data_IF_039465289736
#
_entry.id   IF_039465289736
#
_cell.length_a   1.000
_cell.length_b   1.000
_cell.length_c   1.000
_cell.angle_alpha   90.00
_cell.angle_beta   90.00
_cell.angle_gamma   90.00
#
_symmetry.space_group_name_H-M   'P 1'
#
loop_
_entity.id
_entity.type
_entity.pdbx_description
1 polymer ?
#
# COMPACT_ATOMS: atom_id res chain seq x y z
N UNK A 1 -11.45 29.44 -99.28
CA UNK A 1 -12.75 29.09 -99.44
C UNK A 1 -13.02 27.93 -97.84
N UNK A 2 -14.47 28.40 -98.05
CA UNK A 2 -15.09 27.17 -97.35
C UNK A 2 -14.80 26.72 -95.70
N UNK A 3 -15.41 27.34 -94.66
CA UNK A 3 -16.24 26.45 -94.11
C UNK A 3 -16.69 25.61 -93.72
N UNK A 4 -16.54 25.24 -92.39
CA UNK A 4 -17.52 24.40 -92.14
C UNK A 4 -17.81 24.34 -90.05
N UNK A 5 -19.12 25.07 -89.98
CA UNK A 5 -18.94 25.03 -88.57
C UNK A 5 -19.43 23.29 -87.59
N UNK A 6 -18.65 23.02 -86.27
CA UNK A 6 -19.60 21.96 -85.74
C UNK A 6 -19.58 22.14 -84.40
N UNK A 7 -20.59 22.33 -83.66
CA UNK A 7 -21.11 22.92 -82.44
C UNK A 7 -20.63 21.70 -81.45
N UNK A 8 -20.40 22.41 -80.20
CA UNK A 8 -19.65 21.63 -79.13
C UNK A 8 -21.38 21.50 -78.17
N UNK A 9 -21.30 19.97 -77.94
CA UNK A 9 -22.60 19.64 -76.99
C UNK A 9 -22.00 19.53 -75.61
N UNK A 10 -22.35 20.11 -74.64
CA UNK A 10 -21.75 20.19 -73.18
C UNK A 10 -22.31 18.90 -72.73
N UNK A 11 -21.60 18.21 -72.15
CA UNK A 11 -21.78 16.93 -70.86
C UNK A 11 -21.64 17.35 -69.73
N UNK A 12 -22.33 18.05 -68.97
CA UNK A 12 -22.49 18.17 -67.71
C UNK A 12 -23.14 17.46 -66.93
N UNK A 13 -23.11 16.29 -65.78
CA UNK A 13 -22.98 15.78 -64.64
C UNK A 13 -23.83 14.30 -64.98
N UNK A 14 -22.57 13.48 -63.95
CA UNK A 14 -22.96 12.66 -63.32
C UNK A 14 -21.89 12.49 -62.02
N UNK A 15 -20.97 13.37 -62.00
CA UNK A 15 -20.15 13.14 -60.95
C UNK A 15 -20.06 13.89 -59.80
N UNK A 16 -21.09 14.07 -59.31
CA UNK A 16 -21.37 15.24 -57.89
C UNK A 16 -22.24 14.13 -57.17
N UNK A 17 -22.95 13.26 -57.31
CA UNK A 17 -23.88 12.55 -56.86
C UNK A 17 -23.39 11.34 -56.39
N UNK A 18 -22.42 10.68 -56.76
CA UNK A 18 -21.49 9.14 -56.19
C UNK A 18 -20.78 9.81 -55.07
N UNK A 19 -20.35 11.27 -55.33
CA UNK A 19 -19.41 11.32 -54.02
C UNK A 19 -19.98 11.73 -52.36
N UNK A 20 -21.04 12.60 -52.59
CA UNK A 20 -22.39 12.67 -51.91
C UNK A 20 -22.52 11.20 -51.61
N UNK A 21 -22.81 10.39 -51.55
CA UNK A 21 -23.15 9.41 -51.62
C UNK A 21 -21.96 8.26 -50.49
N UNK A 22 -20.89 8.29 -51.13
CA UNK A 22 -19.79 7.65 -50.92
C UNK A 22 -19.43 8.49 -49.61
N UNK A 23 -19.47 9.84 -49.42
CA UNK A 23 -19.21 10.00 -48.08
C UNK A 23 -20.10 10.56 -46.99
N UNK A 24 -21.35 9.92 -47.48
CA UNK A 24 -22.24 10.16 -46.04
C UNK A 24 -22.48 8.12 -45.59
N UNK A 25 -21.82 7.32 -46.40
CA UNK A 25 -21.69 6.08 -45.98
C UNK A 25 -20.63 5.95 -45.30
N UNK A 26 -19.65 6.54 -45.48
CA UNK A 26 -18.51 6.61 -44.38
C UNK A 26 -18.50 6.89 -43.09
N UNK A 27 -19.15 8.20 -43.03
CA UNK A 27 -20.12 8.48 -41.82
C UNK A 27 -20.30 7.89 -40.91
N UNK A 28 -22.10 7.76 -41.58
CA UNK A 28 -22.80 6.60 -41.01
C UNK A 28 -21.84 4.97 -40.32
N UNK A 29 -20.88 4.99 -41.33
CA UNK A 29 -20.37 3.69 -41.24
C UNK A 29 -19.46 3.54 -39.55
N UNK A 30 -18.70 4.82 -39.74
CA UNK A 30 -17.73 5.47 -38.59
C UNK A 30 -18.57 5.89 -37.56
N UNK A 31 -19.95 6.41 -37.34
CA UNK A 31 -20.84 6.45 -36.45
C UNK A 31 -21.09 4.94 -36.04
N UNK A 32 -21.87 4.17 -36.52
CA UNK A 32 -21.88 2.85 -36.11
C UNK A 32 -20.98 2.31 -35.79
N UNK A 33 -19.54 2.48 -36.09
CA UNK A 33 -18.03 1.78 -35.31
C UNK A 33 -18.14 2.29 -34.21
N UNK A 34 -18.16 3.72 -34.19
CA UNK A 34 -18.24 4.46 -32.81
C UNK A 34 -19.32 4.52 -31.86
N UNK A 35 -19.96 4.07 -32.03
CA UNK A 35 -21.71 3.70 -30.91
C UNK A 35 -21.49 2.09 -30.55
N UNK A 36 -21.05 1.14 -31.44
CA UNK A 36 -20.87 -0.07 -31.49
C UNK A 36 -19.53 -0.03 -30.68
N UNK A 37 -18.21 0.27 -30.35
CA UNK A 37 -17.62 0.74 -29.87
C UNK A 37 -17.93 1.18 -28.28
N UNK A 38 -18.19 2.05 -28.30
CA UNK A 38 -19.30 3.20 -27.29
C UNK A 38 -20.06 1.97 -26.58
N UNK A 39 -20.76 0.98 -26.84
CA UNK A 39 -21.48 0.26 -26.62
C UNK A 39 -21.12 -1.19 -26.01
N UNK A 40 -20.13 -1.36 -26.55
CA UNK A 40 -19.59 -2.36 -26.42
C UNK A 40 -18.50 -1.91 -25.56
N UNK A 41 -17.60 -0.93 -25.28
CA UNK A 41 -17.24 -0.33 -23.64
C UNK A 41 -17.93 0.11 -22.75
N UNK A 42 -19.03 0.61 -22.73
CA UNK A 42 -20.07 0.57 -21.59
C UNK A 42 -20.72 -0.75 -20.90
N UNK A 43 -20.79 -1.71 -22.17
CA UNK A 43 -21.18 -3.05 -21.58
C UNK A 43 -19.92 -3.69 -20.88
N UNK A 44 -18.92 -3.04 -20.72
CA UNK A 44 -17.58 -3.85 -20.00
C UNK A 44 -17.32 -2.88 -18.29
N UNK A 45 -17.98 -1.79 -18.24
CA UNK A 45 -17.26 -0.54 -17.20
C UNK A 45 -18.86 -1.35 -16.24
N UNK A 46 -19.66 -2.00 -16.61
CA UNK A 46 -20.98 -2.59 -15.33
C UNK A 46 -20.45 -3.81 -14.24
N UNK A 47 -19.19 -3.09 -13.59
CA UNK A 47 -18.52 -4.04 -12.40
C UNK A 47 -19.53 -4.40 -10.97
N UNK A 48 -20.02 -5.84 -11.12
CA UNK A 48 -21.55 -5.88 -9.95
C UNK A 48 -20.25 -5.41 -8.92
N UNK A 49 -21.98 -4.55 -8.29
CA UNK A 49 -21.50 -3.97 -7.12
C UNK A 49 -21.44 -5.32 -6.13
N UNK A 50 -20.73 -5.37 -5.28
CA UNK A 50 -20.30 -6.12 -3.98
C UNK A 50 -21.02 -5.77 -2.83
N UNK A 51 -21.38 -6.93 -1.43
CA UNK A 51 -21.31 -6.55 -0.32
C UNK A 51 -20.76 -7.22 0.67
N UNK A 52 -19.70 -6.61 1.10
CA UNK A 52 -18.56 -7.07 1.66
C UNK A 52 -18.94 -6.90 3.72
N UNK A 53 -18.42 -8.25 4.29
CA UNK A 53 -18.31 -8.62 5.22
C UNK A 53 -16.69 -8.56 5.64
N UNK A 54 -16.04 -6.98 6.90
CA UNK A 54 -15.10 -7.21 6.66
C UNK A 54 -14.63 -7.46 8.18
N UNK A 55 -13.79 -8.04 8.65
CA UNK A 55 -13.19 -8.50 9.91
C UNK A 55 -11.61 -7.70 10.17
N UNK A 56 -11.20 -6.45 11.10
CA UNK A 56 -10.27 -5.64 11.00
C UNK A 56 -10.19 -5.61 12.66
N UNK A 57 -8.82 -5.44 13.06
CA UNK A 57 -8.32 -5.71 14.48
C UNK A 57 -8.82 -4.09 15.23
N UNK A 58 -8.68 -3.26 14.48
CA UNK A 58 -8.77 -1.73 15.10
C UNK A 58 -9.44 -0.58 13.93
N UNK A 59 -9.88 0.02 13.73
CA UNK A 59 -10.04 1.21 12.89
C UNK A 59 -10.01 2.63 13.20
N UNK A 60 -9.35 3.34 12.30
CA UNK A 60 -8.75 4.51 12.67
C UNK A 60 -9.44 5.78 13.26
N UNK A 61 -10.03 5.87 13.96
CA UNK A 61 -11.15 6.62 14.77
C UNK A 61 -10.66 6.71 16.23
N UNK A 62 -10.67 8.35 16.83
CA UNK A 62 -10.32 7.95 18.10
C UNK A 62 -8.78 7.79 18.40
N UNK A 63 -7.96 7.46 17.47
CA UNK A 63 -6.33 6.88 18.06
C UNK A 63 -5.61 7.12 16.46
N UNK A 64 -4.38 7.24 16.80
CA UNK A 64 -3.02 7.12 15.63
C UNK A 64 -2.78 5.89 15.01
N UNK A 65 -3.25 5.55 14.08
CA UNK A 65 -3.20 4.56 13.33
C UNK A 65 -1.80 3.63 13.01
N UNK A 66 -1.64 2.55 13.44
CA UNK A 66 -0.60 2.00 12.65
C UNK A 66 -0.72 1.27 11.02
N UNK A 67 0.05 1.18 10.56
CA UNK A 67 0.22 0.49 8.96
C UNK A 67 -1.35 -0.67 8.61
N UNK A 68 -0.97 -1.83 9.15
CA UNK A 68 -2.24 -2.26 9.39
C UNK A 68 -3.90 -1.15 9.31
N UNK A 69 -4.25 -0.76 10.25
CA UNK A 69 -5.12 0.21 10.01
C UNK A 69 -5.20 1.24 9.22
N UNK A 70 -4.53 1.65 8.98
CA UNK A 70 -3.83 2.79 7.44
C UNK A 70 -4.38 1.88 6.07
N UNK A 71 -3.80 0.84 5.88
CA UNK A 71 -3.73 -0.22 4.87
C UNK A 71 -5.51 -0.13 4.74
N UNK A 72 -6.08 -0.95 5.84
CA UNK A 72 -7.55 -1.27 5.89
C UNK A 72 -8.58 0.00 5.84
N UNK A 73 -8.06 1.12 6.23
CA UNK A 73 -9.15 2.13 5.87
C UNK A 73 -9.08 2.82 4.61
N UNK A 74 -7.71 2.88 4.05
CA UNK A 74 -7.26 2.78 2.72
C UNK A 74 -8.64 2.61 1.74
N UNK A 75 -8.18 0.86 1.88
CA UNK A 75 -8.92 0.08 1.27
C UNK A 75 -10.33 0.09 0.75
N UNK A 76 -11.00 0.12 1.97
CA UNK A 76 -12.46 0.18 1.84
C UNK A 76 -13.09 0.88 2.03
N UNK A 77 -12.68 2.55 2.39
CA UNK A 77 -13.07 3.67 2.14
C UNK A 77 -12.56 3.92 0.48
N UNK A 78 -11.93 3.61 -0.50
CA UNK A 78 -11.65 3.26 -2.12
C UNK A 78 -12.44 2.16 -2.46
N UNK A 79 -12.85 1.16 -1.76
CA UNK A 79 -14.01 0.74 -2.72
C UNK A 79 -15.16 0.59 -2.47
N UNK A 80 -15.55 1.75 -0.95
CA UNK A 80 -17.07 1.84 -0.74
C UNK A 80 -17.20 3.13 -2.18
N UNK A 81 -16.11 4.21 -2.13
CA UNK A 81 -16.27 5.29 -3.42
C UNK A 81 -16.55 4.48 -4.66
N UNK A 82 -16.08 3.44 -4.78
CA UNK A 82 -16.41 2.67 -5.96
C UNK A 82 -17.38 2.23 -5.67
N UNK A 83 -18.75 2.43 -5.23
CA UNK A 83 -20.10 1.70 -4.92
C UNK A 83 -20.20 0.40 -4.29
N UNK A 84 -19.15 -0.55 -3.90
CA UNK A 84 -19.38 -1.40 -2.78
C UNK A 84 -19.90 -1.10 -1.69
N UNK A 85 -21.14 -2.15 -1.41
CA UNK A 85 -21.46 -2.19 0.14
C UNK A 85 -20.54 -2.69 1.07
N UNK A 86 -19.81 -1.96 2.30
CA UNK A 86 -18.89 -2.36 3.14
C UNK A 86 -19.33 -1.98 4.85
N UNK A 87 -19.14 -3.62 4.65
CA UNK A 87 -19.33 -3.68 6.44
C UNK A 87 -18.33 -4.14 7.14
N UNK A 88 -17.92 -3.42 8.15
CA UNK A 88 -16.32 -3.13 8.59
C UNK A 88 -17.06 -3.79 10.20
N UNK A 89 -16.60 -4.71 10.81
CA UNK A 89 -16.70 -5.43 12.47
C UNK A 89 -15.15 -4.92 13.18
N UNK A 90 -14.84 -4.43 13.91
CA UNK A 90 -13.90 -3.73 14.29
C UNK A 90 -13.75 -3.62 15.88
N UNK A 91 -12.95 -3.28 16.86
CA UNK A 91 -13.14 -3.21 18.19
C UNK A 91 -13.05 -1.27 18.21
N UNK A 92 -13.42 -1.57 19.20
CA UNK A 92 -13.69 -0.11 20.07
C UNK A 92 -12.63 0.64 20.24
N UNK A 93 -11.88 1.61 20.10
CA UNK A 93 -10.73 2.67 20.68
C UNK A 93 -11.01 3.07 21.85
N UNK A 94 -12.22 3.23 22.50
CA UNK A 94 -12.95 3.67 23.71
C UNK A 94 -13.34 2.81 24.38
N UNK A 95 -12.86 2.81 25.85
CA UNK A 95 -12.92 1.65 26.83
C UNK A 95 -14.92 1.73 27.30
N UNK A 96 -15.45 2.72 26.86
CA UNK A 96 -16.75 2.85 26.98
C UNK A 96 -17.62 1.90 26.26
N UNK A 97 -18.04 1.07 27.24
CA UNK A 97 -18.58 -0.32 25.95
C UNK A 97 -20.29 0.41 25.71
N UNK A 98 -20.35 1.01 24.75
CA UNK A 98 -21.60 1.76 24.03
C UNK A 98 -20.80 1.01 22.59
N UNK A 99 -21.96 0.60 22.01
CA UNK A 99 -22.10 0.08 20.27
C UNK A 99 -21.90 1.85 19.40
N UNK A 100 -20.64 2.18 19.00
CA UNK A 100 -20.48 2.86 18.55
C UNK A 100 -20.74 2.61 16.38
N UNK A 101 -21.55 2.85 15.88
CA UNK A 101 -21.48 3.08 14.47
C UNK A 101 -21.23 4.30 13.62
N UNK A 102 -20.48 3.74 12.89
CA UNK A 102 -19.98 4.82 11.96
C UNK A 102 -20.78 4.49 10.72
N UNK A 103 -21.13 5.65 9.90
CA UNK A 103 -21.64 5.54 8.24
C UNK A 103 -21.42 6.53 7.68
N UNK A 104 -20.53 6.37 6.41
CA UNK A 104 -20.08 7.52 5.35
C UNK A 104 -20.24 6.73 4.10
N UNK A 105 -21.82 6.61 3.61
CA UNK A 105 -22.49 6.51 2.27
C UNK A 105 -22.38 4.84 2.50
N UNK A 106 -21.43 4.47 1.70
CA UNK A 106 -21.61 2.87 1.41
C UNK A 106 -20.75 2.01 2.53
N UNK A 107 -19.90 2.61 2.98
CA UNK A 107 -18.97 1.83 4.18
C UNK A 107 -19.66 2.31 5.60
N UNK A 108 -19.97 1.05 6.13
CA UNK A 108 -20.34 0.93 7.36
C UNK A 108 -19.97 0.29 8.41
N UNK A 109 -19.42 1.26 9.57
CA UNK A 109 -18.39 0.46 10.45
C UNK A 109 -18.52 0.40 12.46
N UNK A 110 -19.00 -1.10 12.56
CA UNK A 110 -19.62 -1.60 13.96
C UNK A 110 -18.98 -1.95 14.93
N UNK A 111 -18.53 -1.29 15.93
CA UNK A 111 -17.66 -1.23 17.09
C UNK A 111 -17.87 -1.85 18.08
N UNK A 112 -17.61 -3.51 18.18
CA UNK A 112 -17.89 -4.15 19.33
C UNK A 112 -16.91 -4.11 20.32
N UNK A 113 -17.43 -4.22 21.66
CA UNK A 113 -16.29 -4.36 22.91
C UNK A 113 -15.30 -4.71 22.28
N UNK A 114 -14.29 -4.52 23.44
CA UNK A 114 -12.98 -4.87 23.14
C UNK A 114 -12.63 -5.97 24.57
N UNK A 115 -12.10 -7.11 24.27
CA UNK A 115 -12.41 -8.40 25.08
C UNK A 115 -10.69 -8.64 25.44
N UNK A 116 -10.22 -8.59 26.08
CA UNK A 116 -8.60 -8.47 26.59
C UNK A 116 -7.79 -8.52 25.05
N UNK A 117 -7.73 -7.27 24.38
CA UNK A 117 -7.32 -6.98 23.50
C UNK A 117 -7.88 -7.51 22.07
N UNK A 118 -8.70 -7.84 21.60
CA UNK A 118 -9.31 -8.81 20.48
C UNK A 118 -10.27 -8.52 20.98
N UNK A 119 -11.12 -8.41 19.52
CA UNK A 119 -12.89 -8.24 19.09
C UNK A 119 -14.20 -9.40 19.99
N UNK A 120 -14.69 -8.67 20.44
CA UNK A 120 -15.35 -9.60 21.22
C UNK A 120 -16.93 -10.06 19.90
N UNK A 121 -16.49 -11.33 19.38
CA UNK A 121 -16.89 -11.88 17.88
C UNK A 121 -17.99 -12.39 18.25
N UNK A 122 -18.69 -12.51 19.35
CA UNK A 122 -19.85 -13.18 19.84
C UNK A 122 -21.09 -11.81 19.74
N UNK A 123 -20.69 -10.92 19.95
CA UNK A 123 -21.52 -9.18 19.48
C UNK A 123 -21.34 -8.77 17.80
N UNK A 124 -20.16 -9.22 17.30
CA UNK A 124 -19.77 -8.90 16.14
C UNK A 124 -20.38 -10.00 15.25
N UNK A 125 -20.79 -11.03 15.85
CA UNK A 125 -21.66 -12.22 14.92
C UNK A 125 -22.91 -11.82 14.94
N UNK A 126 -23.27 -11.13 16.43
CA UNK A 126 -24.70 -11.04 16.22
C UNK A 126 -25.28 -10.22 14.99
N UNK A 127 -24.26 -9.14 15.26
CA UNK A 127 -24.47 -7.91 13.78
C UNK A 127 -24.62 -8.61 12.65
N UNK A 128 -23.68 -9.26 12.25
CA UNK A 128 -23.16 -10.13 11.42
C UNK A 128 -24.49 -10.69 10.68
N UNK A 129 -24.82 -11.44 11.35
CA UNK A 129 -25.86 -12.63 11.07
C UNK A 129 -27.16 -11.85 10.92
N UNK A 130 -27.35 -10.37 11.75
CA UNK A 130 -28.64 -9.34 11.65
C UNK A 130 -28.86 -9.14 9.90
N UNK A 131 -27.12 -8.48 9.84
CA UNK A 131 -27.44 -7.74 8.59
C UNK A 131 -27.12 -8.81 6.87
N UNK A 132 -26.40 -10.42 7.48
CA UNK A 132 -26.48 -11.27 6.53
C UNK A 132 -27.92 -11.60 6.25
N UNK A 133 -28.76 -11.89 7.28
CA UNK A 133 -30.37 -12.27 6.99
C UNK A 133 -31.64 -11.41 6.30
N UNK A 134 -30.68 -10.28 6.08
CA UNK A 134 -31.60 -9.26 5.24
C UNK A 134 -31.89 -9.69 3.45
N UNK A 135 -32.23 -9.10 2.90
CA UNK A 135 -32.42 -9.26 1.58
C UNK A 135 -31.53 -9.62 0.60
N UNK A 136 -30.67 -9.10 1.11
CA UNK A 136 -29.08 -9.39 0.33
C UNK A 136 -27.98 -9.83 1.02
N UNK A 137 -27.89 -11.23 1.19
CA UNK A 137 -26.57 -11.35 2.04
C UNK A 137 -25.12 -11.03 1.63
N UNK A 138 -24.35 -11.09 2.18
CA UNK A 138 -23.10 -10.74 2.12
C UNK A 138 -22.46 -11.37 0.70
N UNK A 139 -21.58 -10.94 -0.55
CA UNK A 139 -21.06 -11.71 -1.58
C UNK A 139 -20.05 -12.74 -0.88
N UNK A 140 -19.26 -11.60 0.16
CA UNK A 140 -17.73 -12.72 0.46
C UNK A 140 -17.34 -11.82 1.93
N UNK A 141 -16.90 -12.44 2.32
CA UNK A 141 -15.79 -12.55 4.20
C UNK A 141 -14.53 -12.09 3.52
N UNK A 142 -14.23 -11.17 4.55
CA UNK A 142 -12.60 -10.44 4.02
C UNK A 142 -12.16 -10.20 6.00
N UNK A 143 -10.95 -10.48 5.90
CA UNK A 143 -10.51 -10.25 7.41
C UNK A 143 -8.94 -10.15 7.11
N UNK A 144 -8.62 -8.63 7.97
CA UNK A 144 -7.29 -8.65 7.93
C UNK A 144 -6.34 -9.27 9.20
N UNK A 145 -5.59 -10.19 8.33
CA UNK A 145 -4.92 -11.30 9.08
C UNK A 145 -5.57 -12.11 10.04
N UNK A 146 -5.13 -12.20 11.22
CA UNK A 146 -6.17 -12.72 12.68
C UNK A 146 -7.27 -12.18 12.96
N UNK A 147 -7.58 -10.84 12.53
CA UNK A 147 -9.39 -10.32 13.18
C UNK A 147 -9.97 -11.16 13.08
N UNK A 148 -10.31 -12.29 12.11
CA UNK A 148 -11.22 -13.22 12.18
C UNK A 148 -10.17 -14.82 12.09
N UNK A 149 -10.25 -15.29 13.56
CA UNK A 149 -9.58 -16.19 13.73
C UNK A 149 -9.77 -17.68 13.22
N UNK A 150 -8.86 -19.01 13.15
CA UNK A 150 -9.37 -19.64 11.87
C UNK A 150 -10.58 -20.88 13.12
N UNK A 151 -10.87 -20.70 14.10
CA UNK A 151 -11.58 -21.77 14.97
C UNK A 151 -13.26 -20.53 14.50
N UNK A 152 -12.78 -19.67 14.14
CA UNK A 152 -14.21 -18.61 14.45
C UNK A 152 -14.77 -18.55 12.53
N UNK A 153 -13.88 -19.27 11.81
CA UNK A 153 -14.19 -19.27 10.49
C UNK A 153 -15.49 -19.88 9.96
N UNK A 154 -15.35 -21.20 10.60
CA UNK A 154 -16.79 -21.93 10.44
C UNK A 154 -18.29 -21.47 10.65
N UNK A 155 -17.77 -20.46 11.32
CA UNK A 155 -18.99 -19.36 11.80
C UNK A 155 -19.71 -18.79 11.14
N UNK A 156 -18.96 -18.36 9.82
CA UNK A 156 -19.72 -17.91 8.46
C UNK A 156 -20.03 -18.72 7.67
N UNK A 157 -21.38 -18.34 7.17
CA UNK A 157 -22.22 -19.61 6.32
C UNK A 157 -21.73 -19.31 4.61
N UNK A 158 -21.53 -20.27 4.09
CA UNK A 158 -21.29 -20.25 2.35
C UNK A 158 -19.44 -19.63 2.66
N UNK A 159 -18.43 -20.02 3.15
CA UNK A 159 -17.62 -19.22 3.81
C UNK A 159 -16.83 -19.29 2.29
N UNK A 160 -16.84 -18.54 1.37
CA UNK A 160 -15.76 -17.94 0.49
C UNK A 160 -15.15 -17.04 0.98
N UNK A 161 -14.20 -17.20 2.50
CA UNK A 161 -13.64 -16.16 3.27
C UNK A 161 -12.05 -15.92 2.68
N UNK A 162 -12.03 -14.97 2.73
CA UNK A 162 -10.42 -14.48 1.72
C UNK A 162 -9.88 -13.43 2.93
N UNK A 163 -8.49 -13.93 3.58
CA UNK A 163 -7.38 -13.57 4.34
C UNK A 163 -6.52 -12.47 3.70
N UNK A 164 -6.05 -11.40 4.12
CA UNK A 164 -4.56 -10.48 3.88
C UNK A 164 -3.66 -10.30 5.03
N UNK A 165 -2.57 -11.24 4.30
CA UNK A 165 -1.54 -11.42 5.49
C UNK A 165 -0.59 -10.13 5.24
N UNK A 166 -1.06 -9.39 6.42
CA UNK A 166 0.41 -8.09 6.80
C UNK A 166 1.56 -8.30 7.19
N UNK A 167 1.72 -9.98 7.38
CA UNK A 167 3.08 -10.41 7.85
C UNK A 167 2.62 -11.84 8.41
N UNK A 168 3.86 -12.92 8.51
CA UNK A 168 3.77 -13.90 8.70
C UNK A 168 4.65 -14.27 9.28
N UNK A 169 4.70 -15.24 10.43
CA UNK A 169 5.58 -15.97 11.40
C UNK A 169 6.74 -16.19 11.16
N UNK A 170 7.02 -16.96 9.64
CA UNK A 170 8.32 -17.21 8.94
C UNK A 170 9.20 -15.87 9.13
N UNK A 171 8.62 -14.77 8.59
CA UNK A 171 9.51 -13.44 8.37
C UNK A 171 9.79 -13.46 9.63
N UNK A 172 9.01 -13.25 10.41
CA UNK A 172 9.24 -12.63 12.17
C UNK A 172 10.91 -13.12 12.39
N UNK A 173 10.17 -14.76 12.45
CA UNK A 173 11.59 -15.53 13.12
C UNK A 173 12.78 -15.73 12.34
N UNK A 174 12.60 -15.30 11.10
CA UNK A 174 13.81 -14.99 9.89
C UNK A 174 14.53 -13.97 10.59
N UNK A 175 13.51 -12.72 10.62
CA UNK A 175 14.18 -11.84 11.30
C UNK A 175 14.83 -11.46 12.71
N UNK A 176 14.25 -12.21 13.76
CA UNK A 176 14.77 -12.59 14.80
C UNK A 176 16.56 -13.48 14.82
N UNK A 177 16.26 -13.99 13.94
CA UNK A 177 18.00 -14.36 13.70
C UNK A 177 18.64 -14.24 13.27
N UNK A 178 18.81 -12.80 12.35
CA UNK A 178 19.57 -12.26 11.86
C UNK A 178 19.76 -10.98 12.43
N UNK A 179 18.72 -10.92 13.70
CA UNK A 179 19.64 -9.80 14.82
C UNK A 179 20.09 -10.54 15.52
N UNK A 180 19.89 -11.79 16.25
CA UNK A 180 20.40 -12.16 17.05
C UNK A 180 21.90 -13.18 16.76
N UNK A 181 22.71 -13.52 15.26
CA UNK A 181 23.12 -13.87 14.95
C UNK A 181 24.49 -12.53 14.69
N UNK A 182 23.89 -10.88 14.64
CA UNK A 182 24.68 -10.30 14.89
C UNK A 182 25.24 -9.40 15.97
N UNK A 183 24.63 -10.55 17.07
CA UNK A 183 25.12 -9.82 18.47
C UNK A 183 25.59 -11.03 19.72
N UNK A 184 25.90 -12.39 18.82
CA UNK A 184 26.88 -12.80 19.32
C UNK A 184 26.19 -13.14 20.68
N UNK A 185 24.54 -13.55 20.60
CA UNK A 185 23.90 -13.84 21.57
C UNK A 185 23.10 -15.24 21.64
N UNK A 186 22.80 -16.49 22.72
CA UNK A 186 22.15 -17.54 22.26
C UNK A 186 20.92 -17.78 22.01
N UNK A 187 20.45 -18.67 20.61
CA UNK A 187 19.44 -18.42 20.05
C UNK A 187 18.27 -18.90 21.04
N UNK A 188 17.68 -18.29 22.13
CA UNK A 188 16.79 -18.97 22.95
C UNK A 188 15.32 -18.65 22.53
N UNK A 189 15.12 -17.82 21.82
CA UNK A 189 14.19 -17.44 21.25
C UNK A 189 12.83 -17.90 20.40
N UNK A 190 14.25 -18.87 19.66
CA UNK A 190 13.26 -19.78 18.22
C UNK A 190 12.33 -20.94 19.57
N UNK A 191 12.90 -21.28 20.77
CA UNK A 191 11.94 -21.92 20.94
C UNK A 191 10.39 -21.65 21.37
N UNK A 192 10.23 -20.13 21.77
CA UNK A 192 9.24 -19.41 21.74
C UNK A 192 8.56 -18.89 20.61
N UNK A 193 9.35 -19.09 19.08
CA UNK A 193 8.65 -18.81 17.87
C UNK A 193 8.30 -19.91 17.44
N UNK A 194 8.72 -20.81 17.42
CA UNK A 194 7.93 -22.18 16.73
C UNK A 194 6.86 -22.43 17.05
N UNK A 195 6.46 -22.37 18.39
CA UNK A 195 4.98 -22.70 18.25
C UNK A 195 3.69 -22.12 17.36
N UNK A 196 3.65 -20.62 17.65
CA UNK A 196 3.37 -19.80 16.27
C UNK A 196 3.50 -20.26 15.28
N UNK A 197 4.59 -20.30 14.48
CA UNK A 197 4.98 -20.86 12.94
C UNK A 197 4.34 -22.17 12.92
N UNK A 198 4.42 -23.02 13.24
CA UNK A 198 3.56 -24.42 13.51
C UNK A 198 2.17 -24.22 13.36
N UNK A 199 1.58 -23.52 14.31
CA UNK A 199 0.01 -23.29 14.47
C UNK A 199 -0.30 -22.06 13.13
N UNK A 200 0.60 -21.22 12.42
CA UNK A 200 0.08 -20.75 11.32
C UNK A 200 0.08 -22.43 10.34
N UNK A 201 0.90 -22.33 9.68
CA UNK A 201 1.53 -23.75 8.90
C UNK A 201 0.04 -24.42 9.01
N UNK A 202 -0.75 -25.12 10.10
CA UNK A 202 -1.82 -25.73 10.42
C UNK A 202 -3.07 -25.05 10.37
N UNK A 203 -3.44 -23.73 10.43
CA UNK A 203 -4.37 -23.19 10.30
C UNK A 203 -4.78 -22.12 9.18
N UNK A 204 -3.85 -21.63 8.50
CA UNK A 204 -3.91 -20.99 7.22
C UNK A 204 -4.67 -21.64 6.58
N UNK A 205 -4.29 -23.23 6.07
CA UNK A 205 -5.05 -23.37 4.97
C UNK A 205 -7.12 -23.57 5.31
N UNK A 206 -7.29 -23.69 6.62
CA UNK A 206 -8.53 -23.12 6.70
C UNK A 206 -9.23 -21.65 6.39
N UNK A 207 -9.00 -20.99 5.98
CA UNK A 207 -9.13 -19.79 4.87
C UNK A 207 -9.27 -19.89 3.20
N UNK A 208 -10.02 -19.78 2.84
CA UNK A 208 -9.83 -20.41 1.44
C UNK A 208 -8.98 -19.59 -0.13
N UNK A 209 -8.97 -18.30 0.47
CA UNK A 209 -8.37 -17.40 -0.32
C UNK A 209 -7.04 -16.62 0.63
N UNK A 210 -6.26 -16.43 -0.16
CA UNK A 210 -4.94 -15.83 0.36
C UNK A 210 -4.19 -14.59 -0.46
N UNK A 211 -4.32 -13.48 0.20
CA UNK A 211 -3.60 -12.51 -0.10
C UNK A 211 -2.55 -11.99 0.75
N UNK A 212 -1.29 -11.67 -0.29
CA UNK A 212 -0.05 -11.29 0.45
C UNK A 212 0.41 -10.26 -0.19
N UNK A 213 0.85 -9.21 0.28
CA UNK A 213 1.57 -7.80 -0.02
C UNK A 213 2.70 -7.35 -0.81
N UNK A 214 3.32 -8.91 -1.09
CA UNK A 214 4.79 -9.13 -1.90
C UNK A 214 5.00 -10.30 -2.46
N UNK A 215 5.19 -10.89 -3.52
CA UNK A 215 5.71 -11.97 -4.15
C UNK A 215 6.91 -12.56 -3.04
N UNK A 216 7.06 -12.14 -2.42
CA UNK A 216 8.77 -13.31 -1.39
C UNK A 216 7.23 -13.70 -0.35
N UNK A 217 6.29 -13.32 0.54
CA UNK A 217 5.08 -13.29 1.13
C UNK A 217 4.79 -14.27 0.33
N UNK A 218 4.71 -14.81 -0.69
CA UNK A 218 3.28 -15.28 -1.87
C UNK A 218 4.46 -16.96 -1.93
N UNK A 219 5.62 -16.24 -2.13
CA UNK A 219 6.26 -17.35 -2.26
C UNK A 219 6.35 -18.39 -0.73
N UNK A 220 6.57 -18.03 0.09
CA UNK A 220 6.52 -18.52 1.40
C UNK A 220 5.45 -19.06 2.03
N UNK A 221 4.19 -18.70 1.55
CA UNK A 221 3.04 -19.42 1.51
C UNK A 221 2.85 -20.46 1.02
N UNK A 222 3.28 -20.00 -0.34
CA UNK A 222 3.21 -21.36 -1.51
C UNK A 222 4.20 -22.72 -0.76
N UNK A 223 5.06 -22.24 -1.02
CA UNK A 223 6.71 -23.09 -1.12
C UNK A 223 7.07 -23.73 0.34
N UNK A 224 6.68 -22.86 1.73
CA UNK A 224 7.05 -23.59 3.01
C UNK A 224 5.16 -24.44 3.89
N UNK A 225 4.39 -23.07 3.41
CA UNK A 225 3.08 -23.37 4.35
C UNK A 225 2.36 -24.34 3.62
N UNK A 226 3.21 -24.46 2.04
CA UNK A 226 2.41 -25.72 1.32
C UNK A 226 0.74 -24.96 0.33
N UNK A 227 0.14 -24.01 0.69
CA UNK A 227 -1.14 -23.38 0.26
C UNK A 227 -0.71 -23.70 -1.39
N UNK A 228 -1.99 -24.03 -1.54
CA UNK A 228 -2.33 -24.29 -3.04
C UNK A 228 -2.24 -22.44 -4.10
N UNK A 229 -1.16 -23.03 -4.92
CA UNK A 229 -0.84 -21.81 -5.98
C UNK A 229 -1.85 -20.66 -6.07
N UNK A 230 -3.15 -21.39 -6.88
CA UNK A 230 -4.15 -20.83 -7.21
C UNK A 230 -4.99 -20.03 -5.87
N UNK A 231 -4.86 -20.52 -4.85
CA UNK A 231 -5.28 -19.92 -4.10
C UNK A 231 -4.59 -18.65 -2.98
N UNK A 232 -3.35 -18.33 -3.62
CA UNK A 232 -2.55 -17.39 -3.22
C UNK A 232 -2.22 -16.13 -3.98
N UNK A 233 -2.77 -15.20 -3.86
CA UNK A 233 -2.41 -13.70 -4.55
C UNK A 233 -1.87 -12.69 -3.99
N UNK A 234 -1.43 -11.92 -4.81
CA UNK A 234 -0.55 -10.69 -4.85
C UNK A 234 -1.30 -9.46 -4.90
N UNK A 235 -1.37 -8.76 -4.20
CA UNK A 235 -1.94 -7.52 -4.42
C UNK A 235 -1.09 -6.36 -3.39
N UNK A 236 -0.68 -5.84 -3.94
CA UNK A 236 0.51 -4.85 -2.89
C UNK A 236 -0.31 -3.23 -2.52
N UNK A 237 0.12 -3.00 -1.40
CA UNK A 237 0.04 -2.13 -0.38
C UNK A 237 -0.16 -0.84 -1.30
N UNK A 238 -1.45 -0.02 -1.56
CA UNK A 238 -2.06 1.20 -1.84
C UNK A 238 -1.81 2.54 -0.97
N UNK A 239 -1.25 3.64 -1.65
CA UNK A 239 -1.42 4.81 -0.50
C UNK A 239 -2.35 6.22 -1.09
N UNK A 240 -3.20 6.80 -0.34
CA UNK A 240 -4.24 7.73 -0.79
C UNK A 240 -3.28 8.96 -1.56
N UNK A 241 -2.65 9.07 -3.02
CA UNK A 241 -1.99 9.85 -3.56
C UNK A 241 -2.46 11.70 -2.98
N UNK A 242 -3.43 11.53 -2.89
CA UNK A 242 -4.01 12.75 -2.70
C UNK A 242 -3.45 13.51 -1.53
N UNK A 243 -3.34 12.41 -0.49
CA UNK A 243 -2.32 13.30 0.94
C UNK A 243 -1.00 13.65 0.96
N UNK A 244 -0.63 12.20 0.31
CA UNK A 244 0.79 12.70 0.40
C UNK A 244 1.34 13.45 -1.23
N UNK A 245 1.31 14.83 -1.91
CA UNK A 245 1.69 15.39 -2.58
C UNK A 245 2.94 16.36 -2.48
N UNK A 246 3.39 16.17 -3.66
CA UNK A 246 5.22 16.68 -3.23
C UNK A 246 5.10 18.29 -2.58
N UNK A 247 5.03 19.30 -2.30
CA UNK A 247 4.97 21.27 -1.52
C UNK A 247 6.57 21.21 -1.02
N UNK A 248 7.01 21.53 -2.01
CA UNK A 248 8.69 22.34 -1.26
C UNK A 248 8.10 23.18 -0.21
N UNK A 249 7.17 23.87 -0.29
CA UNK A 249 6.43 24.91 0.59
C UNK A 249 5.81 24.69 1.71
N UNK A 250 5.63 23.15 1.74
CA UNK A 250 4.97 22.48 2.83
C UNK A 250 6.36 22.02 4.10
N UNK A 251 6.72 21.43 3.35
CA UNK A 251 8.72 21.07 3.68
C UNK A 251 8.91 22.01 4.15
N UNK A 252 9.21 23.10 3.39
CA UNK A 252 9.79 24.60 4.65
C UNK A 252 9.42 24.92 5.79
N UNK A 253 7.80 25.17 5.37
CA UNK A 253 7.44 25.63 6.73
C UNK A 253 7.72 24.35 8.12
N UNK A 254 7.64 23.42 7.61
CA UNK A 254 7.83 22.36 8.58
C UNK A 254 9.39 22.14 9.20
N UNK A 255 10.10 22.39 8.04
CA UNK A 255 11.67 22.87 8.80
C UNK A 255 11.51 24.10 9.59
N UNK A 256 10.88 24.62 9.40
CA UNK A 256 10.78 25.98 10.72
C UNK A 256 10.41 25.60 11.45
N UNK A 257 9.54 25.08 11.35
CA UNK A 257 8.49 24.77 12.89
C UNK A 257 9.02 23.84 13.70
N UNK A 258 10.27 23.13 13.07
CA UNK A 258 11.11 22.02 13.47
C UNK A 258 12.17 22.56 14.25
N UNK A 259 12.60 23.88 13.27
CA UNK A 259 14.14 24.21 13.78
C UNK A 259 15.17 23.67 12.73
N UNK A 260 15.06 22.89 11.80
CA UNK A 260 15.53 21.74 10.91
C UNK A 260 16.37 23.25 10.27
N UNK A 261 17.61 23.07 10.01
CA UNK A 261 18.32 23.83 9.21
C UNK A 261 17.58 23.74 7.71
N UNK A 262 18.07 25.54 7.07
CA UNK A 262 17.40 25.48 5.86
C UNK A 262 18.37 26.49 4.64
N UNK A 263 19.67 26.51 5.52
CA UNK A 263 20.52 26.71 4.27
C UNK A 263 21.37 25.97 2.93
N UNK A 264 20.19 24.99 3.33
CA UNK A 264 21.10 24.02 1.51
C UNK A 264 22.61 23.36 1.65
N UNK A 265 22.84 23.50 3.00
CA UNK A 265 24.10 22.59 2.99
C UNK A 265 23.65 21.63 3.50
N UNK A 266 22.67 21.32 4.63
CA UNK A 266 22.20 20.06 5.28
C UNK A 266 21.89 19.26 4.51
N UNK A 267 22.24 17.64 4.48
CA UNK A 267 21.06 17.17 3.98
C UNK A 267 20.41 15.86 5.33
N UNK A 268 19.19 16.41 4.58
CA UNK A 268 18.11 16.02 6.07
C UNK A 268 17.43 14.67 5.29
N UNK A 269 17.89 13.84 6.15
CA UNK A 269 17.11 12.12 6.37
C UNK A 269 16.13 12.21 7.14
N UNK A 270 15.37 11.65 6.90
CA UNK A 270 13.99 11.07 7.67
C UNK A 270 13.51 9.70 7.89
N UNK A 271 13.19 8.91 9.21
CA UNK A 271 12.66 8.16 9.68
C UNK A 271 11.56 7.85 10.22
N UNK A 272 10.43 6.98 10.21
CA UNK A 272 9.12 7.71 10.77
C UNK A 272 8.70 5.94 11.02
N UNK A 273 7.43 5.82 11.48
CA UNK A 273 7.00 5.07 12.32
C UNK A 273 7.32 4.47 13.73
N UNK A 274 6.78 3.32 14.20
CA UNK A 274 7.15 2.95 15.45
C UNK A 274 8.28 2.75 16.07
N UNK A 275 8.94 3.22 17.09
CA UNK A 275 10.21 3.53 17.50
C UNK A 275 11.08 2.23 18.17
N UNK A 276 10.59 0.97 17.61
CA UNK A 276 10.98 -0.58 18.02
C UNK A 276 12.15 -1.20 16.66
N UNK A 277 12.71 -2.11 18.04
CA UNK A 277 13.92 -2.71 17.42
C UNK A 277 13.82 -3.41 16.10
N UNK A 278 12.91 -4.07 15.87
CA UNK A 278 12.41 -4.68 14.95
C UNK A 278 12.17 -3.94 13.28
N UNK A 279 11.49 -2.66 14.29
CA UNK A 279 11.95 -1.70 12.99
C UNK A 279 13.25 -1.39 12.40
N UNK A 280 14.47 -1.60 13.18
CA UNK A 280 15.73 -1.10 12.89
C UNK A 280 16.24 0.04 13.22
N UNK A 281 15.78 0.43 14.26
CA UNK A 281 16.10 1.61 14.96
C UNK A 281 17.34 1.76 15.66
N UNK A 282 17.66 0.91 16.43
CA UNK A 282 19.37 -0.08 16.75
C UNK A 282 20.34 0.53 15.72
N UNK A 283 19.94 0.03 14.29
CA UNK A 283 21.04 -0.02 13.65
C UNK A 283 20.97 1.22 12.92
N UNK A 284 20.19 1.89 12.54
CA UNK A 284 20.10 3.56 12.15
C UNK A 284 20.81 4.55 13.47
N UNK A 285 20.28 3.82 14.58
CA UNK A 285 21.15 4.83 15.77
C UNK A 285 22.47 4.77 15.48
N UNK A 286 22.93 3.63 15.82
CA UNK A 286 24.64 3.22 15.06
C UNK A 286 25.20 3.80 14.16
N UNK A 287 24.67 3.57 13.15
CA UNK A 287 24.96 4.07 11.60
C UNK A 287 25.04 5.40 11.99
N UNK A 288 23.84 6.15 12.10
CA UNK A 288 23.81 7.46 12.29
C UNK A 288 25.20 8.27 13.21
N UNK A 289 25.38 7.75 14.16
CA UNK A 289 26.11 8.03 15.66
C UNK A 289 27.60 7.54 14.66
N UNK A 290 28.06 7.00 13.54
CA UNK A 290 28.78 7.37 12.97
C UNK A 290 29.32 7.93 11.65
N UNK A 291 28.19 7.79 11.15
CA UNK A 291 27.75 9.55 9.95
C UNK A 291 28.29 10.41 10.12
N UNK A 292 26.96 11.18 11.25
CA UNK A 292 27.70 12.74 11.74
C UNK A 292 29.17 13.08 11.97
N UNK A 293 29.72 12.29 12.37
CA UNK A 293 30.97 12.48 12.78
C UNK A 293 32.24 12.40 11.28
N UNK A 294 31.37 11.86 10.36
CA UNK A 294 32.16 11.84 9.26
C UNK A 294 31.37 13.12 8.63
N UNK A 295 30.29 12.93 8.10
CA UNK A 295 29.52 14.53 7.69
C UNK A 295 28.99 15.18 8.54
N UNK A 296 29.12 16.03 9.16
CA UNK A 296 28.46 17.00 10.05
C UNK A 296 27.22 17.97 9.75
N UNK A 297 27.08 17.79 8.33
CA UNK A 297 26.27 18.26 7.72
C UNK A 297 24.75 17.77 7.34
N UNK A 298 25.38 16.26 7.94
CA UNK A 298 23.97 15.67 8.00
C UNK A 298 22.77 15.88 9.04
N UNK A 299 21.32 15.82 8.68
CA UNK A 299 20.63 16.28 9.98
C UNK A 299 19.56 14.73 10.21
N UNK A 300 18.83 14.48 11.15
CA UNK A 300 18.15 13.30 10.99
C UNK A 300 16.68 13.67 11.75
N UNK A 301 15.79 13.43 11.38
CA UNK A 301 14.51 13.74 11.93
C UNK A 301 13.49 12.38 11.82
N UNK A 302 13.05 12.54 13.05
CA UNK A 302 12.48 11.39 14.10
C UNK A 302 11.27 11.15 13.80
N UNK A 303 10.12 10.86 13.51
CA UNK A 303 9.32 10.99 13.71
C UNK A 303 8.30 9.23 14.36
N UNK A 304 7.89 9.49 15.26
CA UNK A 304 7.25 8.28 16.10
C UNK A 304 6.80 8.20 17.22
N UNK A 305 6.73 6.88 17.83
CA UNK A 305 7.00 6.86 19.50
C UNK A 305 7.31 5.37 19.51
N UNK A 306 8.10 5.28 20.47
CA UNK A 306 8.57 4.24 21.11
C UNK A 306 10.22 4.16 22.25
N UNK A 307 10.42 3.09 22.52
CA UNK A 307 11.85 3.17 23.33
C UNK A 307 12.88 4.08 22.83
N UNK A 308 12.82 4.02 21.39
CA UNK A 308 14.47 4.45 20.61
C UNK A 308 14.11 6.05 20.86
N UNK A 309 12.95 6.44 20.77
CA UNK A 309 12.68 8.05 20.96
C UNK A 309 13.79 8.44 21.66
N UNK A 310 13.98 8.31 23.41
CA UNK A 310 14.92 8.86 23.98
C UNK A 310 16.26 8.48 23.63
N UNK A 311 16.43 7.51 23.28
CA UNK A 311 18.16 6.92 22.83
C UNK A 311 18.49 8.10 21.40
N UNK A 312 17.29 8.09 20.40
CA UNK A 312 18.22 9.45 19.38
C UNK A 312 18.15 10.83 19.72
N UNK A 313 17.67 11.02 20.89
CA UNK A 313 17.84 12.30 21.10
C UNK A 313 18.99 12.33 22.32
N UNK A 314 19.81 11.44 22.49
CA UNK A 314 21.31 11.70 22.61
C UNK A 314 22.39 11.50 21.71
N UNK A 315 22.10 11.83 20.50
CA UNK A 315 22.63 11.69 19.54
C UNK A 315 23.57 13.30 19.22
N UNK A 316 22.77 14.64 19.52
CA UNK A 316 23.13 15.54 19.74
C UNK A 316 21.91 16.54 18.95
N UNK A 317 22.46 17.51 18.65
CA UNK A 317 21.72 18.47 18.10
C UNK A 317 21.84 18.07 16.20
N UNK A 318 22.39 17.44 15.85
CA UNK A 318 22.22 16.76 14.27
C UNK A 318 20.53 16.33 14.77
N UNK A 319 19.82 15.64 15.40
CA UNK A 319 18.83 14.75 15.80
C UNK A 319 17.90 15.76 15.89
N UNK A 320 16.47 15.34 14.91
CA UNK A 320 15.42 16.06 15.62
C UNK A 320 14.22 14.91 16.21
N UNK A 321 13.78 14.57 17.39
CA UNK A 321 12.51 13.91 17.70
C UNK A 321 11.75 14.37 17.67
N UNK A 322 10.68 14.06 16.69
CA UNK A 322 8.99 15.01 16.84
C UNK A 322 8.24 13.69 17.50
N UNK A 323 8.25 12.98 18.12
CA UNK A 323 7.06 11.95 18.34
C UNK A 323 6.23 11.78 17.47
N UNK A 324 5.30 11.15 18.21
CA UNK A 324 3.99 10.77 16.69
C UNK A 324 3.71 11.90 16.50
N UNK A 325 3.52 11.72 15.00
CA UNK A 325 2.48 12.85 14.43
C UNK A 325 1.29 12.88 13.65
N UNK A 326 0.73 13.71 13.87
CA UNK A 326 -0.74 13.45 13.24
C UNK A 326 -1.04 13.42 11.29
N UNK A 327 -1.77 12.44 10.94
CA UNK A 327 -2.06 12.47 9.76
C UNK A 327 -1.78 13.35 9.09
N UNK A 328 -2.11 14.58 9.12
CA UNK A 328 -2.16 15.69 8.52
C UNK A 328 -0.66 16.62 8.17
N UNK A 329 -0.26 16.17 9.72
CA UNK A 329 1.69 16.49 9.68
C UNK A 329 2.57 15.54 8.78
N UNK A 330 2.26 14.48 8.68
CA UNK A 330 3.20 13.57 7.73
C UNK A 330 3.22 13.79 6.33
N UNK A 331 3.03 14.32 5.72
CA UNK A 331 3.23 15.04 4.33
C UNK A 331 3.70 16.14 4.47
N UNK A 332 3.85 17.41 5.44
CA UNK A 332 4.55 18.07 5.47
C UNK A 332 6.29 17.03 5.95
N UNK A 333 6.38 16.46 6.96
CA UNK A 333 7.28 16.00 7.54
C UNK A 333 8.52 15.32 5.89
N UNK A 334 7.37 14.20 5.20
CA UNK A 334 7.99 13.92 3.86
C UNK A 334 8.81 14.97 3.26
N UNK A 335 8.05 16.22 3.08
CA UNK A 335 8.11 17.59 2.25
C UNK A 335 9.55 17.88 2.71
N UNK A 336 9.78 17.74 3.93
CA UNK A 336 11.07 18.28 4.42
C UNK A 336 12.10 17.06 4.81
N UNK A 337 12.32 16.28 3.33
CA UNK A 337 12.95 15.40 3.72
C UNK A 337 13.66 15.96 2.45
N UNK A 338 15.12 15.33 2.82
CA UNK A 338 15.79 14.96 1.27
C UNK A 338 15.99 13.47 0.80
N UNK A 339 16.27 12.74 1.88
CA UNK A 339 15.98 10.82 1.68
C UNK A 339 15.16 10.60 2.49
N UNK A 340 14.41 9.32 2.83
CA UNK A 340 13.75 8.75 3.78
C UNK A 340 14.45 7.23 4.16
N UNK A 341 14.79 6.77 5.62
CA UNK A 341 15.80 5.94 5.56
C UNK A 341 14.51 4.87 6.29
N UNK A 342 14.17 3.87 5.57
CA UNK A 342 13.52 2.65 6.48
C UNK A 342 14.56 1.85 6.38
N UNK A 343 14.93 1.22 8.35
CA UNK A 343 16.43 0.46 8.42
C UNK A 343 15.66 -1.03 9.33
N UNK A 344 14.20 -1.24 8.58
CA UNK A 344 13.75 -1.65 8.96
C UNK A 344 13.99 -3.72 8.88
N UNK A 345 14.02 -4.38 10.44
CA UNK A 345 14.66 -5.67 10.12
C UNK A 345 13.47 -6.63 10.02
N UNK A 346 12.84 -6.13 9.22
CA UNK A 346 11.21 -7.10 8.78
C UNK A 346 11.33 -7.54 7.37
N UNK A 347 11.11 -8.98 6.62
CA UNK A 347 11.69 -8.75 5.47
C UNK A 347 10.40 -8.84 5.11
N UNK A 348 9.53 -8.61 5.39
CA UNK A 348 7.90 -8.95 5.14
C UNK A 348 7.08 -7.78 4.31
N UNK A 349 8.09 -6.90 4.02
CA UNK A 349 6.67 -6.36 3.47
C UNK A 349 7.02 -4.57 2.61
N UNK A 350 5.93 -4.51 2.24
CA UNK A 350 5.89 -2.99 1.94
C UNK A 350 5.16 -2.10 3.10
N UNK A 351 6.00 -1.45 3.61
CA UNK A 351 5.78 -0.02 4.97
C UNK A 351 5.52 0.80 3.96
N UNK A 352 3.61 1.11 4.23
CA UNK A 352 3.51 2.34 3.91
C UNK A 352 4.18 3.62 3.68
N UNK A 353 4.83 3.81 4.75
CA UNK A 353 5.94 5.02 4.65
C UNK A 353 7.40 5.36 3.79
N UNK A 354 7.61 4.40 3.50
CA UNK A 354 8.06 4.07 2.11
C UNK A 354 7.47 4.79 0.65
N UNK A 355 6.09 4.25 0.41
CA UNK A 355 5.47 4.63 -0.85
C UNK A 355 5.14 5.73 -0.28
N UNK A 356 4.69 6.42 0.74
CA UNK A 356 4.18 7.86 0.84
C UNK A 356 5.65 8.70 0.88
N UNK A 357 7.00 8.59 1.21
CA UNK A 357 7.84 9.12 0.80
C UNK A 357 8.26 9.23 -0.66
N UNK A 358 8.32 8.39 -1.23
CA UNK A 358 8.36 8.11 -2.66
C UNK A 358 7.07 9.19 -3.28
N UNK A 359 6.06 8.88 -2.75
CA UNK A 359 4.91 9.64 -3.41
C UNK A 359 5.51 11.40 -3.50
N UNK A 360 6.16 11.83 -2.75
CA UNK A 360 6.22 13.37 -2.10
C UNK A 360 7.95 13.54 -2.50
N UNK A 361 8.16 12.82 -3.46
CA UNK A 361 9.38 13.14 -4.38
C UNK A 361 10.86 12.72 -3.68
N UNK A 362 10.49 11.46 -2.78
CA UNK A 362 11.99 11.60 -1.77
C UNK A 362 12.62 9.68 -2.13
N UNK A 363 14.04 10.13 -2.64
CA UNK A 363 14.63 8.70 -2.89
C UNK A 363 14.62 7.89 -1.22
N UNK A 364 14.85 6.82 -1.54
CA UNK A 364 14.38 5.88 -0.16
C UNK A 364 15.78 5.16 0.35
N UNK A 365 16.81 5.14 1.56
CA UNK A 365 17.40 3.78 1.68
C UNK A 365 16.77 2.83 2.58
N UNK A 366 16.99 1.61 1.97
CA UNK A 366 16.02 0.16 2.71
C UNK A 366 17.20 -1.10 1.97
N UNK A 367 16.57 -1.74 3.41
CA UNK A 367 17.11 -3.15 3.33
C UNK A 367 17.39 -3.73 2.36
N UNK A 368 18.32 -4.62 1.91
CA UNK A 368 18.10 -5.46 0.29
C UNK A 368 17.31 -7.15 0.50
N UNK A 369 16.06 -6.25 1.40
CA UNK A 369 15.21 -8.28 1.53
C UNK A 369 14.76 -7.76 -0.14
N UNK A 370 14.27 -9.51 -0.25
CA UNK A 370 13.77 -9.80 -1.61
C UNK A 370 12.08 -9.02 -1.43
N UNK A 371 11.49 -8.66 -0.31
CA UNK A 371 9.59 -8.40 -0.43
C UNK A 371 10.18 -6.37 -1.22
N UNK A 372 11.23 -6.20 -0.52
CA UNK A 372 11.59 -4.54 -0.98
C UNK A 372 11.65 -4.50 -2.20
N UNK A 373 13.49 -4.90 -2.71
CA UNK A 373 13.73 -4.81 -3.88
C UNK A 373 13.36 -5.52 -5.13
N UNK A 374 12.56 -6.25 -4.93
CA UNK A 374 11.37 -7.24 -5.75
C UNK A 374 10.27 -6.34 -6.25
N UNK A 375 9.91 -5.40 -5.10
CA UNK A 375 8.56 -4.40 -5.51
C UNK A 375 8.87 -3.07 -5.66
N UNK A 376 9.68 -2.53 -4.71
CA UNK A 376 9.98 -0.86 -4.15
C UNK A 376 10.64 -0.47 -4.72
N UNK A 377 12.10 -1.06 -4.35
CA UNK A 377 13.49 -0.49 -5.03
C UNK A 377 13.54 -1.77 -5.96
N UNK A 378 12.80 -1.97 -7.43
CA UNK A 378 13.08 -2.80 -8.43
C UNK A 378 14.31 -2.42 -9.62
N UNK A 379 14.56 -0.82 -9.09
CA UNK A 379 16.15 -0.21 -9.85
C UNK A 379 16.82 0.98 -9.21
N UNK A 380 17.38 0.94 -9.03
CA UNK A 380 18.61 1.90 -8.57
C UNK A 380 18.60 3.35 -8.86
N UNK A 381 17.60 4.19 -9.89
CA UNK A 381 16.91 5.11 -9.90
C UNK A 381 16.32 5.57 -8.34
N UNK A 382 15.78 4.39 -7.86
CA UNK A 382 14.52 4.98 -6.80
C UNK A 382 15.33 4.75 -5.68
N UNK A 383 16.26 4.62 -5.53
CA UNK A 383 16.55 4.83 -3.77
C UNK A 383 17.97 3.93 -3.74
N UNK A 384 18.54 3.56 -2.31
CA UNK A 384 19.68 2.81 -2.10
C UNK A 384 19.16 1.73 -1.51
N UNK A 385 20.07 0.70 -1.55
CA UNK A 385 20.07 -0.60 -0.83
C UNK A 385 21.28 -0.71 0.47
N UNK A 386 20.91 -1.47 1.45
CA UNK A 386 21.93 -1.67 2.53
C UNK A 386 21.75 -3.18 2.57
N UNK A 387 22.86 -4.17 2.81
CA UNK A 387 22.62 -5.57 3.81
C UNK A 387 22.50 -4.68 5.67
N UNK A 388 21.40 -5.84 6.09
CA UNK A 388 20.83 -5.49 7.17
C UNK A 388 21.76 -5.25 7.94
N UNK A 389 22.96 -4.31 8.24
CA UNK A 389 23.72 -4.26 9.26
C UNK A 389 24.86 -2.79 9.22
N UNK A 390 25.32 -2.38 10.60
CA UNK A 390 25.78 -1.22 10.21
C UNK A 390 26.34 -0.47 9.30
N UNK A 391 27.41 -1.54 9.27
CA UNK A 391 28.96 -1.16 8.05
C UNK A 391 27.87 -1.09 6.88
N UNK A 392 27.17 -1.63 6.51
CA UNK A 392 26.41 -1.34 5.30
C UNK A 392 25.80 -0.31 5.25
N UNK A 393 24.83 -0.10 6.29
CA UNK A 393 24.40 0.99 6.32
C UNK A 393 25.12 2.44 6.18
N UNK A 394 25.75 2.52 7.00
CA UNK A 394 26.90 3.14 7.03
C UNK A 394 27.79 4.03 5.65
N UNK A 395 28.00 2.73 4.80
CA UNK A 395 28.26 2.98 3.53
C UNK A 395 27.33 3.31 2.66
N UNK A 396 26.21 2.94 2.77
CA UNK A 396 24.93 3.37 2.17
C UNK A 396 24.88 5.39 2.13
N UNK A 397 24.11 5.64 3.52
CA UNK A 397 24.40 6.76 3.85
C UNK A 397 25.36 7.54 3.61
N UNK A 398 26.54 7.38 3.78
CA UNK A 398 27.93 8.00 3.06
C UNK A 398 27.74 8.32 1.13
N UNK A 399 27.35 7.15 0.49
CA UNK A 399 27.17 7.43 -0.66
C UNK A 399 25.83 8.00 -0.73
N UNK A 400 24.85 8.56 -0.44
CA UNK A 400 23.82 9.17 -0.06
C UNK A 400 24.19 10.67 -0.26
N UNK A 401 24.95 10.83 0.91
CA UNK A 401 25.86 12.58 1.20
C UNK A 401 26.72 12.84 -0.46
N UNK A 402 27.62 11.94 -0.34
CA UNK A 402 28.84 12.17 -1.53
C UNK A 402 27.53 12.95 -3.05
N UNK A 403 26.17 11.83 -3.40
CA UNK A 403 25.09 12.20 -4.57
C UNK A 403 24.85 13.51 -3.95
N UNK A 404 24.70 13.74 -3.19
CA UNK A 404 24.35 15.13 -2.99
C UNK A 404 22.70 15.48 -3.57
N UNK A 405 21.98 16.97 -3.22
CA UNK A 405 21.11 17.27 -3.48
C UNK A 405 20.52 17.07 -5.08
N UNK A 406 21.03 16.96 -5.77
CA UNK A 406 20.93 16.80 -7.19
C UNK A 406 20.89 15.72 -7.79
N UNK A 407 21.24 14.59 -7.11
CA UNK A 407 20.93 13.29 -7.60
C UNK A 407 19.72 12.63 -6.64
N UNK A 408 19.68 13.03 -5.30
CA UNK A 408 18.82 12.38 -4.49
C UNK A 408 17.58 13.44 -5.26
N UNK A 409 17.39 14.88 -5.57
CA UNK A 409 16.02 15.37 -6.58
C UNK A 409 15.88 14.42 -8.03
N UNK A 410 16.66 13.81 -8.42
CA UNK A 410 16.45 13.39 -10.03
C UNK A 410 15.62 11.40 -9.14
N UNK A 411 16.29 11.22 -8.58
CA UNK A 411 15.67 9.79 -7.83
C UNK A 411 14.69 9.67 -7.12
N UNK A 412 14.43 11.23 -6.67
CA UNK A 412 12.99 11.47 -5.96
C UNK A 412 12.03 11.49 -7.24
N UNK A 413 12.34 11.99 -8.17
CA UNK A 413 11.12 12.22 -9.13
C UNK A 413 10.54 10.59 -10.19
N UNK A 414 12.01 9.53 -9.83
CA UNK A 414 11.78 8.57 -10.65
C UNK A 414 10.78 7.69 -9.51
N UNK A 415 11.29 8.01 -8.66
CA UNK A 415 10.42 7.89 -7.14
C UNK A 415 8.24 7.42 -7.21
N UNK A 416 8.47 9.24 -7.28
CA UNK A 416 7.10 9.58 -7.42
C UNK A 416 6.40 8.67 -8.55
N UNK A 417 6.84 9.24 -9.77
CA UNK A 417 6.46 8.30 -11.13
C UNK A 417 6.16 6.92 -10.73
N UNK A 418 7.07 6.17 -10.48
CA UNK A 418 6.91 4.80 -10.50
C UNK A 418 6.05 4.41 -8.92
N UNK A 419 5.84 4.94 -7.86
CA UNK A 419 5.24 5.21 -6.74
C UNK A 419 3.56 5.23 -7.22
N UNK A 420 3.49 6.46 -8.41
CA UNK A 420 1.95 6.97 -8.98
C UNK A 420 1.34 5.43 -9.70
N UNK A 421 2.72 5.17 -10.11
CA UNK A 421 2.16 4.02 -11.15
C UNK A 421 1.63 2.91 -10.73
N UNK A 422 2.11 2.28 -9.16
CA UNK A 422 2.25 0.63 -8.40
C UNK A 422 1.21 1.41 -7.48
N UNK A 423 1.45 2.06 -6.44
CA UNK A 423 1.21 2.23 -4.98
C UNK A 423 -0.25 2.88 -4.53
N UNK A 424 -1.07 3.24 -5.75
CA UNK A 424 -2.30 4.35 -5.47
C UNK A 424 -3.34 3.18 -4.58
N UNK A 425 -3.88 4.00 -3.72
CA UNK A 425 -5.74 3.55 -3.12
C UNK A 425 -6.35 3.36 -4.41
N UNK A 426 -6.31 3.47 -5.35
CA UNK A 426 -6.97 3.54 -6.30
C UNK A 426 -6.58 1.74 -7.27
N UNK A 427 -5.57 1.85 -7.14
CA UNK A 427 -5.05 0.52 -7.71
C UNK A 427 -5.57 -0.55 -7.33
N UNK A 428 -4.75 -0.19 -5.81
CA UNK A 428 -5.05 -1.49 -4.41
C UNK A 428 -6.56 -1.70 -4.92
N UNK A 429 -6.96 -0.84 -4.47
CA UNK A 429 -9.15 -1.08 -4.38
C UNK A 429 -9.75 -1.48 -6.12
N UNK A 430 -8.97 -1.39 -6.76
CA UNK A 430 -9.19 -1.98 -8.42
C UNK A 430 -8.59 -3.67 -8.46
N UNK A 431 -7.55 -3.94 -7.63
CA UNK A 431 -7.30 -5.04 -7.66
C UNK A 431 -7.94 -6.27 -6.95
N UNK A 432 -8.21 -5.51 -5.76
CA UNK A 432 -8.81 -6.30 -4.23
C UNK A 432 -10.36 -6.40 -4.92
N UNK A 433 -11.12 -5.62 -5.95
CA UNK A 433 -12.39 -5.81 -6.49
C UNK A 433 -12.37 -6.90 -7.52
N UNK A 434 -11.20 -7.42 -8.40
CA UNK A 434 -11.16 -8.09 -9.43
C UNK A 434 -11.29 -9.35 -8.34
N UNK A 435 -9.86 -9.37 -7.30
CA UNK A 435 -9.95 -10.44 -6.51
C UNK A 435 -11.15 -11.28 -6.24
N UNK A 436 -12.26 -10.41 -5.92
CA UNK A 436 -13.30 -10.32 -5.73
C UNK A 436 -13.80 -11.32 -6.09
N UNK A 437 -14.27 -10.90 -7.38
CA UNK A 437 -14.68 -11.22 -8.90
C UNK A 437 -14.43 -12.52 -9.00
N UNK A 438 -12.64 -12.44 -8.85
CA UNK A 438 -11.69 -13.66 -9.19
C UNK A 438 -12.51 -14.69 -8.60
N UNK A 439 -13.03 -15.05 -7.50
CA UNK A 439 -13.23 -16.07 -6.22
C UNK A 439 -15.03 -16.60 -7.13
N UNK A 440 -15.67 -15.76 -7.28
CA UNK A 440 -16.51 -16.10 -8.62
C UNK A 440 -16.39 -17.14 -10.02
N UNK A 441 -15.50 -16.29 -10.73
CA UNK A 441 -15.46 -16.45 -12.44
C UNK A 441 -13.67 -16.52 -12.51
N UNK A 442 -12.83 -17.08 -12.34
CA UNK A 442 -11.19 -17.42 -13.04
C UNK A 442 -11.24 -16.76 -14.06
N UNK A 443 -11.66 -15.85 -15.01
CA UNK A 443 -11.95 -14.59 -15.67
C UNK A 443 -11.03 -13.74 -15.62
N UNK A 444 -11.44 -13.58 -14.02
CA UNK A 444 -11.05 -12.26 -13.18
C UNK A 444 -9.88 -12.69 -12.34
N UNK A 445 -8.99 -13.42 -12.94
CA UNK A 445 -7.94 -13.82 -12.24
C UNK A 445 -6.91 -13.53 -12.18
N UNK A 446 -6.52 -12.42 -13.40
CA UNK A 446 -5.09 -11.89 -13.64
C UNK A 446 -4.85 -10.13 -12.76
N UNK A 447 -4.07 -10.01 -12.07
CA UNK A 447 -4.17 -8.76 -11.55
C UNK A 447 -2.40 -8.05 -12.05
N UNK A 448 -2.61 -7.27 -11.66
CA UNK A 448 -3.17 -6.14 -12.83
C UNK A 448 -3.39 -6.31 -13.74
N UNK A 449 -4.61 -5.71 -14.27
CA UNK A 449 -4.78 -5.78 -15.62
C UNK A 449 -3.88 -4.76 -16.17
N UNK A 450 -3.52 -4.54 -17.36
CA UNK A 450 -2.47 -3.23 -18.41
C UNK A 450 -3.49 -2.05 -18.47
N UNK A 451 -4.63 -2.46 -18.31
CA UNK A 451 -6.02 -1.27 -18.63
C UNK A 451 -6.30 -0.85 -16.92
N UNK A 452 -5.53 -1.49 -16.11
CA UNK A 452 -6.10 -0.36 -14.59
C UNK A 452 -5.25 0.78 -14.54
N UNK A 453 -4.29 0.90 -15.89
CA UNK A 453 -3.69 1.94 -15.37
C UNK A 453 -4.55 3.58 -15.42
#
# INVERSE_FOLDING_TARGET
>A
MAFKNHSSRTILSSSSTSFSLRFTTIITLAFVFCSSYYIFFSQFDYSPKLKLAVFCKSWPVGSIPGGMERHAYTLYTSLASRGHEIHVFTVSSNRSNREEYYNRGNLHVYFAPNEHGTLNHSQAFEIFHKINGLDHPFDYVHTESVSLPHWRVKMVPNSDIAVTWHGIWYEIMHSNLFQELSNDRPISDLQQTMPRLVDEIRFFPKYKQHICISNSAREVLVNIYQLPKRNVHVIVNGVDHTKFVYSPESGARFRVKHGVPDNGTFIVMGVSGRLVRDKGHPLLYEAFALLVKMHPQVYLLVAGSGPWGKRYAELGENVRVLGALEPEELSGFYNALDVFVNPTLRPQGLDLTIIEAMQCVKPVVVPNYPSIVGTVVVDERFGYTFSPNVRSLVETLDSVVRDGSSVLEMKGIACKAYALSMFTATRMASAYERFFMCMKNERYCKYPLSTDI
#
